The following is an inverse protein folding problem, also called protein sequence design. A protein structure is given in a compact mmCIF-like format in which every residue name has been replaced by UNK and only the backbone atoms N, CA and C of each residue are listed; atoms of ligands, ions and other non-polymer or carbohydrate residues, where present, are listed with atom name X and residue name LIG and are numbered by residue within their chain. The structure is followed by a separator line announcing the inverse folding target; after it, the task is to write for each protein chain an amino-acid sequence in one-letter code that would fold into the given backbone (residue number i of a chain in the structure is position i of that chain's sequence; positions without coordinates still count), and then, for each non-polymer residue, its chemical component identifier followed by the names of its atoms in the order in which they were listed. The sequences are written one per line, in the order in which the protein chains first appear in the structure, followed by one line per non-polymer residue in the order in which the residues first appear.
data_IF_772835831708
#
_entry.id   IF_772835831708
#
_cell.length_a   1.000
_cell.length_b   1.000
_cell.length_c   1.000
_cell.angle_alpha   90.00
_cell.angle_beta   90.00
_cell.angle_gamma   90.00
#
_symmetry.space_group_name_H-M   'P 1'
#
loop_
_entity.id
_entity.type
_entity.pdbx_description
1 polymer ?
#
# COMPACT_ATOMS: atom_id res chain seq x y z
N UNK A 1 -6.27 5.76 -16.48
CA UNK A 1 -6.47 4.93 -15.58
C UNK A 1 -7.73 3.97 -15.77
N UNK A 2 -7.93 3.32 -16.65
CA UNK A 2 -9.56 2.81 -16.39
C UNK A 2 -10.19 2.32 -15.14
N UNK A 3 -11.08 3.06 -14.79
CA UNK A 3 -11.89 3.28 -13.99
C UNK A 3 -11.92 2.19 -12.07
N UNK A 4 -10.92 2.53 -12.04
CA UNK A 4 -10.68 1.97 -10.15
C UNK A 4 -11.87 1.45 -9.77
N UNK A 5 -12.70 2.77 -9.38
CA UNK A 5 -13.67 2.93 -8.77
C UNK A 5 -14.96 2.06 -9.18
N UNK A 6 -14.90 1.64 -10.44
CA UNK A 6 -16.18 0.76 -11.00
C UNK A 6 -15.29 -1.05 -10.41
N UNK A 7 -14.25 -1.29 -10.64
CA UNK A 7 -13.86 -2.40 -10.42
C UNK A 7 -14.16 -2.61 -8.58
N UNK A 8 -13.69 -1.70 -7.84
CA UNK A 8 -13.79 -1.73 -6.65
C UNK A 8 -15.29 -1.73 -6.22
N UNK A 9 -16.48 -1.49 -6.81
CA UNK A 9 -17.42 -1.44 -6.56
C UNK A 9 -18.03 -2.40 -6.76
N UNK A 10 -17.53 -3.43 -7.95
CA UNK A 10 -17.86 -4.59 -8.21
C UNK A 10 -17.40 -5.59 -7.54
N UNK A 11 -16.52 -4.99 -6.48
CA UNK A 11 -15.93 -5.97 -5.11
C UNK A 11 -17.34 -6.27 -4.25
N UNK A 12 -17.70 -5.13 -4.03
CA UNK A 12 -18.24 -4.85 -2.47
C UNK A 12 -19.28 -5.31 -2.67
N UNK A 13 -20.24 -6.30 -3.16
CA UNK A 13 -21.25 -7.11 -3.46
C UNK A 13 -22.50 -6.03 -3.40
N UNK A 14 -22.81 -5.58 -4.54
CA UNK A 14 -24.31 -4.88 -5.04
C UNK A 14 -25.71 -5.33 -4.29
N UNK A 15 -25.61 -6.24 -3.50
CA UNK A 15 -27.01 -6.85 -2.97
C UNK A 15 -27.45 -5.97 -1.32
N UNK A 16 -26.71 -5.01 -0.86
CA UNK A 16 -27.43 -4.36 0.34
C UNK A 16 -26.80 -3.02 0.17
N UNK A 17 -25.90 -2.20 -0.33
CA UNK A 17 -25.72 -1.11 -0.28
C UNK A 17 -26.35 0.34 -1.33
N UNK A 18 -26.85 1.19 -0.86
CA UNK A 18 -27.20 2.26 -2.11
C UNK A 18 -26.00 2.44 -2.47
N UNK A 19 -25.82 3.76 -3.43
CA UNK A 19 -24.97 4.29 -4.01
C UNK A 19 -23.89 5.20 -3.33
N UNK A 20 -24.52 5.66 -2.41
CA UNK A 20 -24.00 7.00 -1.53
C UNK A 20 -23.76 5.77 -0.21
N UNK A 21 -23.69 4.92 0.09
CA UNK A 21 -23.11 3.44 0.98
C UNK A 21 -21.60 3.60 0.61
N UNK A 22 -21.70 2.77 -0.58
CA UNK A 22 -20.86 2.36 -1.70
C UNK A 22 -19.78 4.12 -2.07
N UNK A 23 -20.10 5.04 -1.80
CA UNK A 23 -19.25 5.91 -2.38
C UNK A 23 -18.38 6.55 -0.41
N UNK A 24 -19.04 6.11 0.45
CA UNK A 24 -18.67 6.35 1.82
C UNK A 24 -17.78 5.61 1.90
N UNK A 25 -17.71 4.12 1.37
CA UNK A 25 -17.22 2.91 1.89
C UNK A 25 -15.54 2.89 1.01
N UNK A 26 -15.70 3.83 0.07
CA UNK A 26 -15.03 4.00 -1.21
C UNK A 26 -13.76 5.17 -0.73
N UNK A 27 -14.25 6.22 -0.33
CA UNK A 27 -13.90 7.35 0.29
C UNK A 27 -12.86 6.53 1.58
N UNK A 28 -14.10 5.60 2.88
CA UNK A 28 -13.16 5.17 3.70
C UNK A 28 -11.45 4.73 3.15
N UNK A 29 -11.99 3.67 2.25
CA UNK A 29 -10.64 2.54 1.80
C UNK A 29 -9.62 3.79 0.91
N UNK A 30 -9.88 4.94 0.52
CA UNK A 30 -9.51 5.85 -0.04
C UNK A 30 -8.18 6.51 1.27
N UNK A 31 -9.01 6.86 2.46
CA UNK A 31 -7.75 7.47 3.47
C UNK A 31 -7.31 6.30 4.07
N UNK A 32 -7.37 5.34 4.17
CA UNK A 32 -6.91 4.16 4.38
C UNK A 32 -5.52 3.74 3.34
N UNK A 33 -5.55 3.84 2.20
CA UNK A 33 -4.90 3.60 1.56
C UNK A 33 -3.84 4.92 1.12
N UNK A 34 -4.36 5.85 1.26
CA UNK A 34 -3.78 7.47 1.88
C UNK A 34 -2.41 7.38 2.53
N UNK A 35 -2.69 6.74 4.02
CA UNK A 35 -2.41 6.91 4.87
C UNK A 35 -0.84 5.73 5.11
N UNK A 36 -1.30 4.57 4.17
CA UNK A 36 -0.46 3.67 4.28
C UNK A 36 0.63 3.52 3.14
N UNK A 37 0.00 4.49 2.05
CA UNK A 37 0.65 4.62 0.72
C UNK A 37 2.10 5.65 1.36
N UNK A 38 1.88 6.20 2.52
CA UNK A 38 2.77 7.81 2.37
C UNK A 38 4.09 6.72 2.24
N UNK A 39 5.22 7.90 2.03
CA UNK A 39 6.74 6.91 1.86
C UNK A 39 7.20 7.29 3.50
N UNK A 40 6.26 8.25 3.95
CA UNK A 40 7.34 8.07 5.79
C UNK A 40 6.67 6.66 6.55
N UNK A 41 5.41 6.61 5.88
CA UNK A 41 4.43 5.19 6.75
C UNK A 41 5.00 4.30 6.20
N UNK A 42 5.61 4.21 5.07
CA UNK A 42 5.81 2.63 4.80
C UNK A 42 7.46 2.98 5.49
N UNK A 43 8.41 3.75 5.47
CA UNK A 43 9.59 3.87 6.29
C UNK A 43 9.85 3.42 7.72
N UNK A 44 8.50 3.50 8.03
CA UNK A 44 8.03 3.01 9.52
C UNK A 44 8.07 2.18 9.78
N UNK A 45 7.27 1.70 8.89
CA UNK A 45 6.48 0.14 8.86
C UNK A 45 7.52 -0.69 8.41
N UNK A 46 8.58 -0.75 7.90
CA UNK A 46 9.44 -1.74 7.30
C UNK A 46 10.69 -1.83 7.60
N UNK A 47 11.14 -2.64 7.71
CA UNK A 47 12.67 -2.96 7.13
C UNK A 47 13.18 -3.39 6.07
N UNK A 48 14.58 -3.45 5.69
CA UNK A 48 14.92 -3.59 4.39
C UNK A 48 15.71 -4.85 4.58
N UNK A 49 15.92 -6.35 4.45
CA UNK A 49 16.62 -7.38 4.31
C UNK A 49 17.57 -7.31 3.03
N UNK A 50 19.05 -7.13 3.08
CA UNK A 50 19.29 -7.49 1.81
C UNK A 50 20.37 -8.74 2.53
N UNK A 51 21.08 -9.52 1.37
CA UNK A 51 21.48 -10.88 1.83
C UNK A 51 22.64 -11.10 2.86
N UNK A 52 22.80 -9.93 2.75
CA UNK A 52 24.31 -9.99 4.37
C UNK A 52 23.61 -8.65 5.26
N UNK A 53 22.72 -7.65 5.37
CA UNK A 53 22.50 -7.28 6.45
C UNK A 53 21.08 -6.68 6.31
N UNK A 54 20.64 -6.35 7.43
CA UNK A 54 19.19 -5.95 7.49
C UNK A 54 19.20 -4.33 7.99
N UNK A 55 18.66 -3.54 7.38
CA UNK A 55 18.66 -2.11 7.47
C UNK A 55 17.20 -1.00 7.61
N UNK A 56 16.66 -0.29 8.45
CA UNK A 56 15.72 0.47 8.63
C UNK A 56 16.31 1.75 8.37
N UNK A 57 17.32 2.14 7.36
CA UNK A 57 17.65 3.48 6.57
C UNK A 57 16.76 4.40 5.63
N UNK A 58 16.12 5.24 6.28
CA UNK A 58 15.02 5.86 5.45
C UNK A 58 15.54 6.13 3.85
N UNK A 59 16.69 6.74 3.39
CA UNK A 59 16.97 6.73 2.41
C UNK A 59 17.14 5.33 1.14
N UNK A 60 17.57 4.23 2.08
CA UNK A 60 17.22 3.23 1.38
C UNK A 60 16.07 2.32 0.98
N UNK A 61 15.33 2.66 2.05
CA UNK A 61 13.89 2.48 1.89
C UNK A 61 12.96 2.99 0.72
N UNK A 62 13.04 4.65 0.72
CA UNK A 62 12.53 5.56 -0.19
C UNK A 62 13.18 5.13 -1.61
N UNK A 63 14.65 4.39 -1.56
CA UNK A 63 15.18 3.65 -3.20
C UNK A 63 14.74 3.07 -3.80
N UNK A 64 14.09 1.87 -2.38
CA UNK A 64 13.35 0.71 -2.96
C UNK A 64 11.82 0.74 -3.01
N UNK A 65 11.03 1.87 -2.27
CA UNK A 65 9.98 2.04 -2.46
C UNK A 65 9.20 2.68 -3.85
N UNK A 66 10.52 3.06 -4.59
CA UNK A 66 10.06 3.34 -6.02
C UNK A 66 10.64 2.68 -7.23
N UNK A 67 11.31 1.58 -6.69
CA UNK A 67 11.67 0.50 -7.30
C UNK A 67 10.19 -0.40 -7.40
N UNK A 68 10.34 -0.47 -9.05
CA UNK A 68 8.89 -1.50 -9.53
C UNK A 68 9.73 -2.71 -9.29
N UNK A 69 10.27 -3.40 -9.24
CA UNK A 69 10.99 -4.79 -8.36
C UNK A 69 12.07 -4.74 -7.35
N UNK A 70 11.99 -5.55 -6.19
CA UNK A 70 13.03 -6.14 -5.94
C UNK A 70 14.44 -6.33 -6.00
N UNK A 71 15.38 -6.17 -6.36
CA UNK A 71 16.59 -7.02 -6.36
C UNK A 71 16.75 -8.64 -5.79
N UNK A 72 17.00 -9.35 -6.66
CA UNK A 72 17.49 -10.92 -5.62
C UNK A 72 17.87 -11.20 -4.38
N UNK A 73 17.15 -11.63 -3.63
CA UNK A 73 17.86 -11.73 -2.02
C UNK A 73 17.28 -10.50 -1.32
N UNK A 74 16.92 -9.51 -2.02
CA UNK A 74 16.11 -8.45 -0.74
C UNK A 74 14.67 -8.74 -0.61
N UNK A 75 14.45 -8.34 0.36
CA UNK A 75 12.94 -8.43 1.21
C UNK A 75 12.41 -7.30 2.19
N UNK A 76 11.50 -6.88 1.68
CA UNK A 76 10.49 -5.98 3.23
C UNK A 76 9.84 -6.89 3.97
N UNK A 77 10.58 -6.50 5.04
CA UNK A 77 9.70 -7.03 6.64
C UNK A 77 8.99 -5.59 6.81
N UNK A 78 7.31 -6.33 7.26
CA UNK A 78 6.71 -5.54 7.94
C UNK A 78 6.82 -5.44 9.59
N UNK A 79 6.71 -4.67 9.90
CA UNK A 79 7.15 -4.84 11.58
C UNK A 79 5.84 -4.63 12.50
N UNK A 80 4.91 -4.72 11.91
CA UNK A 80 3.19 -4.82 12.31
C UNK A 80 2.84 -5.81 12.91
#
# INVERSE_FOLDING_TARGET
MKNLNRDIMMLLRTEFMTEREIEQEVEQLNEILFQTEKPCNFCIAHELVQRNNITTKKEKLLQVFHMPELKSFWFLINKN
#
